data_IF_871995141276
#
_entry.id   IF_871995141276
#
_cell.length_a   1.000
_cell.length_b   1.000
_cell.length_c   1.000
_cell.angle_alpha   90.00
_cell.angle_beta   90.00
_cell.angle_gamma   90.00
#
_symmetry.space_group_name_H-M   'P 1'
#
loop_
_entity.id
_entity.type
_entity.pdbx_description
1 polymer ?
#
# COMPACT_ATOMS: atom_id res chain seq x y z
N UNK A 1 5.46 28.31 5.57
CA UNK A 1 3.88 28.08 6.20
C UNK A 1 3.23 26.50 5.07
N UNK A 2 3.50 25.85 4.52
CA UNK A 2 4.06 24.53 4.07
C UNK A 2 4.22 23.01 4.87
N UNK A 3 5.04 23.95 6.07
CA UNK A 3 5.48 22.74 6.88
C UNK A 3 4.78 22.26 8.52
N UNK A 4 4.26 23.53 8.56
CA UNK A 4 2.50 23.55 9.41
C UNK A 4 1.56 22.80 9.18
N UNK A 5 0.96 23.21 7.79
CA UNK A 5 0.02 22.47 7.20
C UNK A 5 0.07 21.07 6.57
N UNK A 6 1.73 20.47 6.42
CA UNK A 6 1.64 19.40 5.74
C UNK A 6 2.06 18.75 7.02
N UNK A 7 2.32 19.02 8.46
CA UNK A 7 2.14 18.13 9.64
C UNK A 7 1.05 17.97 10.34
N UNK A 8 -0.04 19.36 10.22
CA UNK A 8 -1.04 19.32 10.66
C UNK A 8 -2.04 18.01 10.07
N UNK A 9 -2.16 17.94 8.56
CA UNK A 9 -2.19 17.21 7.67
C UNK A 9 -2.15 15.61 7.69
N UNK A 10 -0.40 15.51 7.99
CA UNK A 10 -0.36 14.48 8.32
C UNK A 10 -0.40 13.65 9.71
N UNK A 11 -0.60 14.89 10.78
CA UNK A 11 -1.66 14.05 12.02
C UNK A 11 -2.93 13.61 11.91
N UNK A 12 -3.45 14.35 10.87
CA UNK A 12 -4.87 13.98 11.13
C UNK A 12 -5.42 12.68 10.02
N UNK A 13 -4.37 12.60 8.45
CA UNK A 13 -4.10 11.78 7.98
C UNK A 13 -3.08 11.27 7.60
N UNK A 14 -2.49 10.13 8.55
CA UNK A 14 -1.30 9.18 7.92
C UNK A 14 -1.47 8.67 6.73
N UNK A 15 -0.40 8.21 5.99
CA UNK A 15 -0.35 7.15 5.08
C UNK A 15 -1.14 6.05 5.55
N UNK A 16 -2.25 5.92 4.49
CA UNK A 16 -2.78 4.40 5.18
C UNK A 16 -2.28 3.42 4.28
N UNK A 17 -0.87 2.93 5.08
CA UNK A 17 -0.59 1.84 4.59
C UNK A 17 -1.44 -0.10 4.30
N UNK A 18 -2.04 -0.15 3.17
CA UNK A 18 -2.53 -1.30 3.30
C UNK A 18 -1.95 -2.83 2.89
N UNK A 19 -1.94 -3.28 3.93
CA UNK A 19 -1.23 -4.59 3.62
C UNK A 19 -2.46 -5.55 3.08
N UNK A 20 -1.80 -6.24 2.08
CA UNK A 20 -2.56 -7.25 2.05
C UNK A 20 -2.03 -8.44 0.82
N UNK A 21 -2.41 -9.46 2.23
CA UNK A 21 -1.51 -11.21 1.96
C UNK A 21 -2.52 -11.76 0.95
N UNK A 22 -1.99 -12.40 -0.14
CA UNK A 22 -2.23 -13.29 -1.38
C UNK A 22 -1.63 -15.02 -0.74
N UNK A 23 -3.22 -15.53 -1.23
CA UNK A 23 -2.70 -17.32 -0.26
C UNK A 23 -3.80 -17.68 -1.38
N UNK A 24 -3.00 -19.16 -1.72
CA UNK A 24 -3.68 -20.29 -2.05
C UNK A 24 -2.91 -21.07 -2.58
N UNK A 25 -3.17 -22.41 -3.29
CA UNK A 25 -2.43 -23.29 -3.86
C UNK A 25 -1.43 -23.36 -4.36
N UNK A 26 -0.65 -24.20 -4.60
CA UNK A 26 0.64 -24.17 -6.01
C UNK A 26 0.02 -24.37 -7.19
N UNK A 27 0.37 -23.33 -8.03
CA UNK A 27 -0.02 -23.22 -9.52
C UNK A 27 -1.36 -22.46 -9.62
N UNK A 28 -2.48 -22.29 -8.46
CA UNK A 28 -3.17 -21.15 -8.40
C UNK A 28 -3.17 -19.85 -9.04
N UNK A 29 -2.01 -19.54 -9.24
CA UNK A 29 -1.80 -18.11 -10.31
C UNK A 29 -1.32 -16.83 -9.47
N UNK A 30 -0.85 -17.34 -8.34
CA UNK A 30 -0.73 -16.18 -7.13
C UNK A 30 0.35 -15.07 -7.39
N UNK A 31 1.88 -15.63 -7.91
CA UNK A 31 2.45 -14.60 -8.93
C UNK A 31 2.24 -14.30 -9.67
N UNK A 32 1.58 -14.80 -10.77
CA UNK A 32 0.99 -14.05 -11.91
C UNK A 32 -0.22 -13.39 -11.43
N UNK A 33 -0.86 -13.40 -10.93
CA UNK A 33 -1.77 -12.29 -9.83
C UNK A 33 -1.49 -11.18 -9.35
N UNK A 34 -0.27 -11.27 -9.08
CA UNK A 34 0.54 -10.55 -8.04
C UNK A 34 1.04 -9.60 -9.24
N UNK A 35 1.87 -9.92 -10.46
CA UNK A 35 3.04 -9.30 -11.29
C UNK A 35 1.67 -8.59 -12.18
N UNK A 36 0.91 -9.19 -12.30
CA UNK A 36 -0.55 -8.62 -13.09
C UNK A 36 -1.14 -7.00 -12.36
N UNK A 37 -1.22 -7.69 -10.67
CA UNK A 37 -1.54 -6.09 -9.83
C UNK A 37 -0.47 -5.10 -10.59
N UNK A 38 1.05 -5.56 -10.25
CA UNK A 38 1.91 -4.37 -9.54
C UNK A 38 2.22 -3.56 -11.05
N UNK A 39 2.20 -4.63 -12.42
CA UNK A 39 3.03 -4.04 -13.54
C UNK A 39 2.33 -3.42 -14.54
N UNK A 40 1.11 -4.39 -14.30
CA UNK A 40 -0.15 -4.31 -15.45
C UNK A 40 0.39 -4.91 -16.72
N UNK A 41 1.35 -6.08 -16.90
CA UNK A 41 2.09 -6.86 -17.79
C UNK A 41 1.80 -8.47 -17.40
N UNK A 42 2.15 -9.48 -18.50
CA UNK A 42 2.14 -10.30 -17.78
C UNK A 42 3.03 -11.02 -17.55
N UNK A 43 3.99 -11.78 -16.76
CA UNK A 43 5.24 -12.24 -16.71
C UNK A 43 4.99 -13.76 -16.40
N UNK A 44 5.68 -14.41 -17.35
CA UNK A 44 5.41 -15.92 -17.49
C UNK A 44 6.76 -16.32 -16.43
N UNK A 45 6.00 -17.09 -15.18
CA UNK A 45 6.56 -17.18 -13.68
C UNK A 45 6.78 -19.10 -13.97
N UNK A 46 8.04 -19.31 -12.87
CA UNK A 46 8.52 -20.39 -12.56
C UNK A 46 7.45 -21.17 -11.13
N UNK A 47 7.16 -22.11 -10.64
CA UNK A 47 6.47 -22.13 -9.43
C UNK A 47 7.91 -21.91 -8.29
N UNK A 48 7.35 -20.52 -7.18
CA UNK A 48 8.12 -20.31 -6.13
C UNK A 48 9.07 -21.62 -4.97
N UNK A 49 10.04 -21.28 -4.80
CA UNK A 49 10.25 -21.71 -3.92
C UNK A 49 10.22 -21.26 -2.95
N UNK A 50 9.50 -21.39 -1.34
CA UNK A 50 9.82 -20.86 0.05
C UNK A 50 8.46 -19.66 -0.05
N UNK A 51 8.70 -18.45 0.62
CA UNK A 51 8.12 -17.81 0.94
C UNK A 51 8.88 -16.56 0.32
N UNK A 52 8.26 -15.73 -0.76
CA UNK A 52 8.52 -14.48 -1.22
C UNK A 52 7.73 -13.46 -0.56
N UNK A 53 8.34 -12.49 -0.42
CA UNK A 53 7.63 -10.89 -0.34
C UNK A 53 8.04 -10.17 -1.80
N UNK A 54 6.97 -9.56 -2.28
CA UNK A 54 7.05 -8.49 -3.08
C UNK A 54 5.96 -7.55 -2.58
N UNK A 55 6.52 -6.34 -2.76
CA UNK A 55 5.77 -5.28 -2.34
C UNK A 55 5.28 -4.67 -3.99
N UNK A 56 4.00 -4.75 -3.73
CA UNK A 56 3.41 -4.03 -5.18
C UNK A 56 2.82 -2.80 -4.80
N UNK A 57 2.89 -1.69 -5.35
CA UNK A 57 2.38 -0.56 -5.68
C UNK A 57 1.20 -0.83 -6.79
N UNK A 58 0.37 -0.22 -6.33
CA UNK A 58 -0.92 0.26 -7.40
C UNK A 58 -2.00 1.66 -7.01
N UNK A 59 -1.54 2.51 -8.10
CA UNK A 59 -2.07 4.05 -7.59
C UNK A 59 -1.13 3.75 -6.30
N UNK A 60 -2.00 4.39 -5.40
CA UNK A 60 -1.54 5.12 -4.01
C UNK A 60 -1.71 4.01 -3.05
N UNK A 61 -1.81 2.81 -3.69
CA UNK A 61 -1.55 1.55 -2.21
C UNK A 61 -0.66 0.71 -2.38
N UNK A 62 -0.29 0.57 -1.41
CA UNK A 62 1.48 -0.20 -1.10
C UNK A 62 0.71 -1.70 0.00
N UNK A 63 0.53 -2.61 -1.46
CA UNK A 63 0.17 -3.95 -1.07
C UNK A 63 1.87 -4.74 -0.64
N UNK A 64 1.69 -5.55 0.39
CA UNK A 64 3.14 -6.66 0.96
C UNK A 64 2.63 -7.69 0.39
N UNK A 65 2.86 -8.42 -0.76
CA UNK A 65 2.14 -9.87 -1.38
C UNK A 65 3.12 -11.07 -0.77
N UNK A 66 2.64 -11.52 0.07
CA UNK A 66 3.24 -12.75 0.59
C UNK A 66 3.11 -13.90 -0.52
N UNK A 67 3.87 -14.49 -1.50
CA UNK A 67 3.56 -15.83 -2.06
C UNK A 67 3.91 -16.70 -1.29
N UNK A 68 2.77 -17.45 -0.31
CA UNK A 68 3.42 -18.78 0.09
C UNK A 68 3.04 -19.88 -0.77
N UNK A 69 4.11 -20.48 -0.31
CA UNK A 69 4.78 -21.73 -1.34
C UNK A 69 3.15 -22.43 -0.94
N UNK A 70 2.55 -23.36 -1.55
CA UNK A 70 1.54 -23.81 -1.61
C UNK A 70 1.51 -25.18 -0.60
N UNK A 71 2.65 -25.32 -1.42
CA UNK A 71 3.17 -27.05 -0.24
C UNK A 71 3.06 -27.56 0.83
N UNK A 72 2.35 -28.43 1.32
CA UNK A 72 1.72 -28.90 2.87
C UNK A 72 2.90 -28.05 3.76
N UNK A 73 4.53 -28.41 3.15
CA UNK A 73 5.25 -27.89 4.20
C UNK A 73 5.86 -26.75 4.30
N UNK A 74 5.47 -26.04 3.78
CA UNK A 74 5.63 -24.41 4.19
C UNK A 74 4.49 -23.70 4.36
N UNK A 75 3.22 -24.33 4.73
CA UNK A 75 2.21 -23.72 4.94
C UNK A 75 2.20 -23.18 6.95
N UNK A 76 2.52 -23.90 7.59
CA UNK A 76 3.22 -24.06 8.89
C UNK A 76 3.74 -22.52 9.35
N UNK A 77 4.37 -22.19 8.42
CA UNK A 77 5.56 -21.00 8.25
C UNK A 77 4.07 -19.17 7.97
N UNK A 78 2.96 -19.76 7.54
CA UNK A 78 2.01 -18.56 6.83
C UNK A 78 1.71 -17.51 8.42
N UNK A 79 2.01 -17.80 9.23
CA UNK A 79 0.90 -17.47 10.84
C UNK A 79 2.09 -15.97 11.17
N UNK A 80 3.65 -16.10 10.50
CA UNK A 80 4.68 -14.69 10.60
C UNK A 80 4.28 -14.05 9.79
N UNK A 81 3.10 -13.80 8.74
CA UNK A 81 3.18 -13.14 7.86
C UNK A 81 1.17 -11.90 7.32
N UNK A 82 0.64 -12.54 7.84
CA UNK A 82 -0.58 -12.08 8.01
C UNK A 82 -0.98 -10.89 9.36
N UNK A 83 -0.42 -10.72 10.10
CA UNK A 83 -0.71 -10.15 11.11
C UNK A 83 -0.38 -8.36 10.64
N UNK A 84 -1.37 -7.78 10.99
CA UNK A 84 -1.93 -6.29 10.54
C UNK A 84 -2.16 -6.30 9.06
N UNK A 85 -2.73 -7.15 8.55
CA UNK A 85 -3.20 -7.02 6.84
C UNK A 85 -4.80 -6.84 6.67
N UNK A 86 -5.28 -6.06 6.37
CA UNK A 86 -6.18 -5.27 6.08
C UNK A 86 -7.40 -6.21 4.85
N UNK A 87 -6.64 -6.73 4.06
CA UNK A 87 -7.49 -8.09 3.27
C UNK A 87 -6.66 -8.86 3.11
N UNK A 88 -7.05 -10.13 2.79
CA UNK A 88 -6.85 -11.40 2.41
C UNK A 88 -7.35 -11.87 1.02
N UNK A 89 -6.58 -12.21 0.19
CA UNK A 89 -6.85 -12.29 -1.68
C UNK A 89 -6.26 -14.45 -1.32
N UNK A 90 -7.50 -14.79 -1.23
CA UNK A 90 -7.44 -16.06 -1.76
C UNK A 90 -7.17 -16.87 -3.10
N UNK A 91 -6.23 -17.09 -4.15
CA UNK A 91 -6.33 -17.57 -5.23
C UNK A 91 -6.63 -19.14 -5.54
N UNK A 92 -8.08 -19.16 -6.10
CA UNK A 92 -8.28 -20.48 -6.33
C UNK A 92 -7.95 -20.65 -7.44
N UNK A 93 -7.36 -21.99 -8.24
CA UNK A 93 -7.36 -22.63 -9.29
C UNK A 93 -8.78 -23.03 -9.94
N UNK A 94 -9.87 -22.65 -10.69
CA UNK A 94 -11.01 -23.25 -10.81
C UNK A 94 -10.97 -24.05 -11.56
N UNK A 95 -10.23 -24.65 -12.28
CA UNK A 95 -10.13 -26.11 -12.82
C UNK A 95 -9.48 -27.05 -12.09
N UNK A 96 -9.15 -27.15 -10.54
CA UNK A 96 -8.67 -27.77 -9.44
C UNK A 96 -9.98 -28.24 -8.81
N UNK A 97 -10.63 -29.08 -9.14
CA UNK A 97 -11.76 -29.53 -8.37
C UNK A 97 -11.62 -30.61 -7.31
N UNK A 98 -10.40 -31.22 -7.48
CA UNK A 98 -9.74 -32.24 -6.92
C UNK A 98 -9.06 -31.40 -5.50
N UNK A 99 -8.61 -30.53 -5.54
CA UNK A 99 -7.48 -29.99 -4.36
C UNK A 99 -8.49 -28.66 -3.97
N UNK A 100 -9.98 -28.37 -4.15
CA UNK A 100 -10.62 -27.23 -3.46
C UNK A 100 -11.02 -27.45 -2.09
N UNK A 101 -10.71 -28.47 -1.90
CA UNK A 101 -11.18 -29.01 -0.36
C UNK A 101 -10.19 -28.83 0.73
N UNK A 102 -8.70 -29.03 0.56
CA UNK A 102 -7.50 -28.46 0.81
C UNK A 102 -7.87 -26.89 1.21
N UNK A 103 -7.96 -26.52 -0.26
CA UNK A 103 -8.07 -24.90 -0.10
C UNK A 103 -9.37 -24.34 1.00
N UNK A 104 -10.14 -25.15 1.30
CA UNK A 104 -11.55 -24.53 2.59
C UNK A 104 -10.79 -25.06 3.67
N UNK A 105 -10.17 -26.05 3.88
CA UNK A 105 -9.51 -26.28 5.19
C UNK A 105 -8.60 -25.43 5.62
N UNK A 106 -7.44 -24.70 4.52
CA UNK A 106 -6.70 -23.77 4.70
C UNK A 106 -7.02 -22.85 5.02
N UNK A 107 -8.41 -22.18 4.40
CA UNK A 107 -9.00 -20.65 4.49
C UNK A 107 -9.73 -20.42 6.01
N UNK A 108 -10.53 -21.70 6.36
CA UNK A 108 -11.19 -21.86 7.69
C UNK A 108 -9.69 -21.64 8.66
N UNK A 109 -8.88 -22.20 8.83
CA UNK A 109 -7.30 -22.38 9.52
C UNK A 109 -6.83 -21.09 10.10
N UNK A 110 -6.73 -20.13 8.36
CA UNK A 110 -6.49 -18.43 8.48
C UNK A 110 -7.32 -17.98 9.23
N UNK A 111 -8.47 -17.99 9.12
CA UNK A 111 -9.70 -16.79 9.56
C UNK A 111 -9.89 -17.28 10.72
N UNK A 112 -9.69 -18.47 11.60
CA UNK A 112 -9.34 -18.60 13.05
C UNK A 112 -8.13 -17.40 13.95
N UNK A 113 -7.60 -17.52 13.06
CA UNK A 113 -6.37 -16.94 13.41
C UNK A 113 -6.88 -14.77 14.17
N UNK A 114 -6.65 -14.85 15.40
CA UNK A 114 -7.08 -13.62 16.00
C UNK A 114 -6.37 -12.35 14.96
N UNK A 115 -5.12 -12.58 14.79
CA UNK A 115 -4.41 -11.32 13.76
C UNK A 115 -5.42 -10.97 12.70
N UNK A 116 -6.54 -11.59 11.95
CA UNK A 116 -6.82 -11.62 10.63
C UNK A 116 -8.22 -11.04 10.73
N UNK A 117 -8.78 -10.75 12.82
CA UNK A 117 -10.07 -10.77 12.89
C UNK A 117 -10.98 -9.62 12.34
N UNK A 118 -10.45 -8.75 11.55
CA UNK A 118 -10.51 -7.55 11.15
C UNK A 118 -10.39 -7.48 9.42
N UNK A 119 -9.78 -8.12 8.83
CA UNK A 119 -9.68 -8.86 7.18
C UNK A 119 -10.24 -8.96 6.53
N UNK A 120 -10.74 -8.04 5.23
CA UNK A 120 -11.78 -8.54 4.62
C UNK A 120 -10.86 -9.59 3.79
N UNK A 121 -12.02 -11.05 3.08
CA UNK A 121 -11.69 -11.39 2.23
C UNK A 121 -12.46 -11.59 0.94
N UNK A 122 -11.23 -11.79 0.11
CA UNK A 122 -11.36 -11.22 -1.43
C UNK A 122 -10.76 -13.28 -2.27
N UNK A 123 -12.17 -13.51 -2.60
CA UNK A 123 -11.59 -14.83 -3.45
C UNK A 123 -11.43 -14.86 -4.96
N UNK A 124 -10.12 -15.10 -5.13
CA UNK A 124 -9.77 -14.69 -6.74
C UNK A 124 -10.24 -16.28 -7.51
N UNK A 125 -11.45 -16.20 -8.48
CA UNK A 125 -11.64 -17.75 -9.06
C UNK A 125 -11.19 -17.31 -10.03
N UNK A 126 -9.65 -17.87 -10.40
CA UNK A 126 -8.77 -17.81 -11.27
C UNK A 126 -8.82 -19.14 -12.40
N UNK A 127 -8.16 -18.57 -13.50
CA UNK A 127 -7.90 -19.01 -14.71
C UNK A 127 -9.53 -19.80 -15.15
N UNK A 128 -10.65 -18.72 -15.04
CA UNK A 128 -11.81 -18.50 -15.74
C UNK A 128 -11.71 -18.37 -17.11
N UNK A 129 -10.61 -18.81 -18.00
CA UNK A 129 -10.40 -18.68 -19.07
C UNK A 129 -10.07 -20.33 -19.96
N UNK A 130 -10.05 -21.31 -19.16
CA UNK A 130 -10.04 -22.47 -19.35
C UNK A 130 -10.85 -23.30 -18.96
N UNK A 131 -10.72 -24.33 -20.02
CA UNK A 131 -12.99 -25.39 -19.90
C UNK A 131 -12.53 -25.99 -18.79
N UNK A 132 -14.07 -26.14 -18.30
CA UNK A 132 -14.30 -26.86 -17.52
C UNK A 132 -13.80 -26.57 -16.00
N UNK A 133 -13.59 -25.17 -15.59
CA UNK A 133 -13.26 -24.17 -14.83
C UNK A 133 -14.51 -23.74 -13.78
N UNK A 134 -14.53 -24.31 -12.66
CA UNK A 134 -15.59 -23.81 -11.65
C UNK A 134 -15.86 -22.55 -11.92
N UNK A 135 -17.18 -22.63 -11.66
CA UNK A 135 -18.10 -20.86 -11.41
C UNK A 135 -17.66 -20.04 -10.57
N UNK A 136 -17.95 -19.25 -10.34
CA UNK A 136 -17.28 -18.32 -8.93
C UNK A 136 -18.91 -19.07 -7.80
N UNK A 137 -20.34 -19.29 -8.75
CA UNK A 137 -20.86 -20.25 -7.78
C UNK A 137 -20.19 -21.07 -6.88
N UNK A 138 -19.91 -22.09 -8.13
CA UNK A 138 -19.79 -23.51 -7.77
C UNK A 138 -18.45 -23.67 -6.15
N UNK A 139 -17.94 -22.23 -6.96
CA UNK A 139 -16.41 -22.07 -5.65
C UNK A 139 -16.98 -21.86 -4.34
N UNK A 140 -17.59 -20.78 -4.49
CA UNK A 140 -18.81 -20.08 -3.36
C UNK A 140 -18.94 -21.36 -2.24
N UNK A 141 -19.72 -22.39 -2.72
CA UNK A 141 -20.37 -23.60 -2.13
C UNK A 141 -18.67 -24.55 -1.73
N UNK A 142 -18.32 -24.95 -2.77
CA UNK A 142 -17.17 -25.87 -2.28
C UNK A 142 -15.97 -25.27 -1.12
N UNK A 143 -16.09 -23.73 -0.99
CA UNK A 143 -15.31 -23.62 0.09
C UNK A 143 -16.44 -23.29 1.30
N UNK A 144 -17.98 -22.97 0.97
CA UNK A 144 -18.50 -22.90 2.07
C UNK A 144 -18.24 -21.89 2.42
N UNK A 145 -18.14 -20.60 1.84
CA UNK A 145 -17.97 -19.06 2.00
C UNK A 145 -19.34 -18.23 2.70
N UNK A 146 -20.41 -19.36 2.61
CA UNK A 146 -21.74 -18.15 3.28
C UNK A 146 -21.62 -18.69 4.70
N UNK A 147 -20.86 -19.65 5.08
CA UNK A 147 -20.84 -20.04 6.60
C UNK A 147 -19.65 -19.03 7.23
N UNK A 148 -18.85 -18.42 6.75
CA UNK A 148 -18.21 -16.76 6.95
C UNK A 148 -18.67 -15.97 7.51
N UNK A 149 -19.01 -15.78 8.52
CA UNK A 149 -20.07 -15.11 9.55
C UNK A 149 -18.79 -13.31 9.91
N UNK A 150 -17.55 -13.81 10.52
CA UNK A 150 -16.75 -12.49 11.23
C UNK A 150 -15.38 -11.99 10.21
N UNK A 151 -15.92 -11.90 8.70
CA UNK A 151 -15.86 -11.54 7.95
C UNK A 151 -16.57 -11.00 6.48
N UNK A 152 -16.17 -9.57 6.14
CA UNK A 152 -16.33 -9.38 5.03
C UNK A 152 -15.85 -9.99 3.76
N UNK A 153 -16.65 -10.64 3.14
CA UNK A 153 -15.74 -11.65 1.50
C UNK A 153 -16.63 -11.54 0.47
N UNK A 154 -15.87 -11.26 -0.84
CA UNK A 154 -16.26 -11.52 -2.06
C UNK A 154 -15.62 -12.44 -2.60
N UNK A 155 -16.32 -12.95 -4.07
CA UNK A 155 -15.34 -13.45 -5.31
C UNK A 155 -15.88 -13.22 -6.55
N UNK A 156 -14.87 -13.13 -7.02
CA UNK A 156 -14.78 -12.42 -8.56
C UNK A 156 -14.04 -13.47 -9.20
N UNK A 157 -14.91 -13.68 -10.44
CA UNK A 157 -13.97 -14.58 -11.43
C UNK A 157 -12.99 -13.59 -12.31
N UNK A 158 -11.84 -14.27 -12.74
CA UNK A 158 -10.91 -13.88 -13.13
C UNK A 158 -10.29 -14.45 -13.70
N UNK A 159 -9.02 -13.80 -14.66
CA UNK A 159 -7.49 -14.53 -15.46
C UNK A 159 -6.82 -13.93 -15.88
N UNK A 160 -5.65 -14.27 -14.35
CA UNK A 160 -3.95 -13.76 -14.05
C UNK A 160 -3.78 -13.03 -15.33
N UNK A 161 -3.82 -14.20 -16.38
CA UNK A 161 -3.03 -13.92 -17.59
C UNK A 161 -3.88 -12.69 -18.18
N UNK A 162 -4.48 -13.03 -18.38
CA UNK A 162 -5.27 -11.64 -19.59
C UNK A 162 -5.86 -10.51 -18.35
N UNK A 163 -5.98 -10.47 -17.37
CA UNK A 163 -6.23 -9.36 -16.43
C UNK A 163 -8.10 -9.15 -16.12
N UNK A 164 -8.20 -9.94 -16.90
CA UNK A 164 -9.63 -9.67 -16.60
C UNK A 164 -10.15 -10.03 -15.18
N UNK A 165 -11.45 -9.48 -14.99
CA UNK A 165 -12.01 -9.05 -13.46
C UNK A 165 -11.70 -8.37 -12.61
N UNK A 166 -10.03 -8.24 -12.52
CA UNK A 166 -9.27 -7.51 -11.25
C UNK A 166 -9.54 -5.85 -11.68
N UNK A 167 -9.89 -5.41 -12.78
CA UNK A 167 -10.21 -3.98 -12.56
C UNK A 167 -11.44 -3.70 -11.66
N UNK A 168 -12.43 -4.42 -11.24
CA UNK A 168 -13.76 -4.55 -10.59
C UNK A 168 -13.59 -5.04 -8.99
N UNK A 169 -12.18 -5.74 -8.72
CA UNK A 169 -11.70 -5.59 -7.30
C UNK A 169 -10.95 -4.22 -6.76
N UNK A 170 -9.73 -3.99 -7.93
CA UNK A 170 -9.26 -2.46 -7.74
C UNK A 170 -10.59 -1.28 -7.57
N UNK A 171 -11.28 -1.43 -8.52
CA UNK A 171 -12.59 -0.35 -8.25
C UNK A 171 -12.91 -0.17 -6.79
N UNK A 172 -13.37 -1.48 -6.53
CA UNK A 172 -13.92 -1.90 -4.97
C UNK A 172 -13.17 -1.24 -3.68
N UNK A 173 -11.90 -1.89 -4.01
CA UNK A 173 -10.64 -1.30 -2.70
C UNK A 173 -10.16 -0.11 -2.90
N UNK A 174 -10.81 0.26 -3.92
CA UNK A 174 -10.64 1.92 -4.09
C UNK A 174 -12.30 2.55 -3.39
N UNK A 175 -13.26 2.02 -3.46
CA UNK A 175 -14.40 2.33 -2.92
C UNK A 175 -14.05 2.38 -1.38
N UNK A 176 -13.69 1.22 -0.72
CA UNK A 176 -13.76 1.48 0.77
C UNK A 176 -12.85 1.82 0.95
N UNK A 177 -11.22 2.61 0.27
CA UNK A 177 -10.60 3.79 0.41
C UNK A 177 -11.60 5.02 0.32
N UNK A 178 -12.48 5.38 -0.15
CA UNK A 178 -13.58 6.25 -0.47
C UNK A 178 -14.04 6.78 0.44
N UNK A 179 -14.84 5.54 0.85
CA UNK A 179 -15.29 5.44 2.21
C UNK A 179 -14.65 5.84 3.26
N UNK A 180 -13.41 5.62 3.54
CA UNK A 180 -12.25 5.97 4.52
C UNK A 180 -12.33 7.44 4.40
N UNK A 181 -12.08 8.13 3.22
CA UNK A 181 -11.98 9.79 2.98
C UNK A 181 -13.32 10.12 3.59
N UNK A 182 -14.60 9.48 3.52
CA UNK A 182 -15.54 10.11 3.66
C UNK A 182 -15.90 10.24 5.24
N UNK A 183 -15.52 9.45 5.89
CA UNK A 183 -15.56 9.58 7.20
C UNK A 183 -14.96 10.61 7.97
N UNK A 184 -13.62 10.34 7.37
CA UNK A 184 -12.66 11.44 7.18
C UNK A 184 -13.19 12.84 7.46
N UNK A 185 -13.94 13.15 6.21
CA UNK A 185 -14.50 14.09 5.67
C UNK A 185 -15.62 14.30 6.88
N UNK A 186 -16.52 13.75 7.13
CA UNK A 186 -17.32 14.19 7.92
C UNK A 186 -17.17 14.38 9.31
N UNK A 187 -15.70 13.99 9.61
CA UNK A 187 -15.06 14.83 10.96
C UNK A 187 -14.83 16.31 10.62
N UNK A 188 -14.96 17.26 9.70
CA UNK A 188 -15.21 18.02 9.36
C UNK A 188 -16.02 18.82 9.15
N UNK A 189 -16.84 18.26 8.03
CA UNK A 189 -18.64 18.46 7.91
C UNK A 189 -19.35 18.06 8.78
N UNK A 190 -19.47 19.21 10.15
CA UNK A 190 -20.32 18.83 10.53
C UNK A 190 -22.38 18.84 10.57
N UNK A 191 -22.37 20.06 8.99
CA UNK A 191 -23.72 19.79 9.08
C UNK A 191 -24.45 18.84 7.77
N UNK A 192 -23.32 18.40 7.42
CA UNK A 192 -23.38 17.37 6.37
C UNK A 192 -23.53 17.58 4.94
N UNK A 193 -23.17 19.19 4.32
CA UNK A 193 -23.70 19.86 3.53
C UNK A 193 -23.01 19.77 2.29
N UNK A 194 -21.62 18.86 2.43
CA UNK A 194 -21.31 18.19 1.79
C UNK A 194 -19.81 18.88 1.44
N UNK A 195 -19.87 20.16 1.75
CA UNK A 195 -18.64 20.95 2.18
C UNK A 195 -17.67 21.59 3.37
N UNK A 196 -16.78 21.78 3.56
CA UNK A 196 -16.03 21.83 4.28
C UNK A 196 -15.74 23.17 4.10
N UNK A 197 -16.67 24.43 5.63
CA UNK A 197 -16.25 26.12 5.48
C UNK A 197 -15.19 26.11 6.22
N UNK A 198 -14.36 27.19 6.41
CA UNK A 198 -13.67 27.90 7.32
C UNK A 198 -14.13 27.73 8.82
N UNK A 199 -14.97 27.42 9.20
CA UNK A 199 -15.26 27.63 10.67
C UNK A 199 -15.63 26.13 10.87
N UNK A 200 -16.05 25.06 10.36
CA UNK A 200 -16.16 23.81 10.50
C UNK A 200 -14.01 23.41 10.52
N UNK A 201 -13.45 23.90 9.32
CA UNK A 201 -12.15 23.51 9.56
C UNK A 201 -11.70 23.99 11.25
N UNK A 202 -11.60 25.42 11.48
CA UNK A 202 -11.52 26.06 12.73
C UNK A 202 -11.54 24.87 13.96
N UNK A 203 -12.91 24.56 13.65
CA UNK A 203 -13.67 24.01 15.07
C UNK A 203 -12.84 22.59 15.14
N UNK A 204 -12.41 21.91 14.20
CA UNK A 204 -11.63 20.54 13.75
C UNK A 204 -10.47 20.81 14.26
N UNK A 205 -8.92 21.31 13.86
CA UNK A 205 -8.23 21.79 14.57
C UNK A 205 -7.71 22.75 15.67
N UNK A 206 -9.12 23.49 16.20
CA UNK A 206 -9.32 23.49 17.76
C UNK A 206 -9.32 22.17 18.46
N UNK A 207 -10.20 21.78 18.46
CA UNK A 207 -10.29 20.41 18.92
C UNK A 207 -9.23 19.17 19.59
N UNK A 208 -8.03 19.82 18.50
CA UNK A 208 -6.79 18.65 18.62
C UNK A 208 -5.81 19.47 19.39
N UNK A 209 -6.48 20.69 19.80
CA UNK A 209 -5.33 21.63 20.76
C UNK A 209 -4.51 22.45 20.31
N UNK A 210 -4.38 22.93 18.72
CA UNK A 210 -3.84 23.87 18.02
C UNK A 210 -5.03 25.27 18.12
N UNK A 211 -4.20 26.80 17.81
CA UNK A 211 -5.40 27.98 17.65
C UNK A 211 -4.86 28.31 16.39
N UNK A 212 -5.07 27.78 15.62
CA UNK A 212 -5.10 28.93 14.04
C UNK A 212 -5.43 29.78 13.94
N UNK A 213 -4.34 30.61 13.31
CA UNK A 213 -5.55 32.53 12.64
C UNK A 213 -6.00 32.09 11.96
N UNK A 214 -6.95 33.16 11.60
CA UNK A 214 -7.82 33.38 10.32
C UNK A 214 -7.23 33.10 9.04
N UNK A 215 -5.85 33.74 9.07
CA UNK A 215 -5.14 34.13 7.73
C UNK A 215 -4.62 32.65 7.27
N UNK A 216 -4.09 32.28 8.34
CA UNK A 216 -3.43 30.32 8.29
C UNK A 216 -4.99 29.71 7.65
N UNK A 217 -6.10 29.63 8.42
CA UNK A 217 -6.99 28.83 8.00
C UNK A 217 -7.34 29.22 6.18
N UNK A 218 -7.57 30.24 5.95
CA UNK A 218 -7.82 30.96 4.58
C UNK A 218 -6.86 30.15 3.65
N UNK A 219 -5.74 30.29 4.51
CA UNK A 219 -4.39 29.98 3.41
C UNK A 219 -4.44 28.27 3.14
N UNK A 220 -5.05 27.55 4.06
CA UNK A 220 -5.20 25.70 4.13
C UNK A 220 -6.27 25.84 3.18
N UNK A 221 -7.59 27.01 2.70
CA UNK A 221 -8.67 26.32 2.15
C UNK A 221 -8.23 26.88 0.72
N UNK A 222 -7.25 27.76 0.25
CA UNK A 222 -6.47 28.27 -0.93
C UNK A 222 -5.71 27.63 -1.84
N UNK A 223 -5.21 26.34 -0.79
CA UNK A 223 -4.66 25.08 -1.51
C UNK A 223 -4.86 24.33 -2.08
N UNK A 224 -6.36 23.95 -1.26
CA UNK A 224 -7.48 22.88 -1.89
C UNK A 224 -8.35 23.32 -2.65
N UNK A 225 -8.95 24.77 -2.66
CA UNK A 225 -10.14 24.76 -3.31
C UNK A 225 -9.66 25.22 -4.74
N UNK A 226 -9.99 24.32 -5.47
CA UNK A 226 -10.06 24.63 -6.71
C UNK A 226 -10.42 25.53 -7.56
N UNK A 227 -11.33 25.56 -7.76
CA UNK A 227 -13.00 26.04 -8.10
C UNK A 227 -13.04 27.79 -7.44
N UNK A 228 -12.10 27.76 -6.39
CA UNK A 228 -12.35 29.24 -5.43
C UNK A 228 -13.41 29.43 -5.11
N UNK A 229 -14.14 28.65 -4.61
CA UNK A 229 -15.54 29.14 -3.74
C UNK A 229 -15.63 29.29 -2.43
N UNK A 230 -14.56 29.18 -2.00
CA UNK A 230 -14.06 29.24 -0.26
C UNK A 230 -14.27 28.26 0.59
N UNK A 231 -14.77 27.28 0.04
CA UNK A 231 -14.86 26.11 0.75
C UNK A 231 -14.23 24.76 0.15
N UNK A 232 -14.13 23.82 1.03
CA UNK A 232 -13.54 22.46 0.30
C UNK A 232 -14.29 21.26 -0.28
N UNK A 233 -14.44 21.17 -1.57
CA UNK A 233 -15.64 20.00 -1.51
C UNK A 233 -15.18 19.14 -1.64
N UNK A 234 -15.91 17.62 -1.56
CA UNK A 234 -15.73 16.32 -1.18
C UNK A 234 -14.79 15.87 -2.46
N UNK A 235 -14.59 16.31 -3.25
CA UNK A 235 -13.61 16.39 -4.54
C UNK A 235 -12.66 16.82 -4.64
N UNK A 236 -12.06 18.24 -4.41
CA UNK A 236 -11.28 18.94 -3.80
C UNK A 236 -10.17 18.27 -2.63
N UNK A 237 -11.05 17.87 -1.64
CA UNK A 237 -10.76 16.63 -0.60
C UNK A 237 -10.41 15.64 -1.11
N UNK A 238 -10.81 14.89 -1.81
CA UNK A 238 -9.83 13.71 -2.35
C UNK A 238 -8.54 14.07 -3.33
N UNK A 239 -8.73 15.23 -4.17
CA UNK A 239 -7.65 15.06 -4.85
C UNK A 239 -6.24 16.12 -3.59
N UNK A 240 -6.34 16.87 -3.10
CA UNK A 240 -5.55 16.69 -1.41
C UNK A 240 -5.25 15.77 -1.31
N UNK A 241 -5.74 14.52 -0.80
CA UNK A 241 -5.65 13.30 -0.31
C UNK A 241 -4.64 12.28 -1.10
N UNK A 242 -4.77 12.15 -2.53
CA UNK A 242 -4.42 11.89 -3.22
C UNK A 242 -3.42 12.04 -3.50
N UNK A 243 -2.59 13.44 -3.78
CA UNK A 243 -1.39 14.40 -3.77
C UNK A 243 -0.77 14.44 -2.63
N UNK A 244 -1.13 14.16 -1.41
CA UNK A 244 -0.30 13.92 0.08
C UNK A 244 -0.11 12.84 0.27
N UNK A 245 -0.73 11.70 -0.33
CA UNK A 245 0.35 10.15 -0.35
C UNK A 245 0.84 9.52 -1.43
N UNK A 246 0.72 10.46 -2.74
CA UNK A 246 2.35 10.29 -3.42
C UNK A 246 3.38 11.51 -2.97
N UNK A 247 3.21 12.31 -2.45
CA UNK A 247 4.35 12.96 -0.81
C UNK A 247 5.08 12.40 -0.29
N UNK A 248 3.83 11.43 0.56
CA UNK A 248 4.14 10.69 1.34
C UNK A 248 4.68 8.88 1.13
N UNK A 249 4.21 8.41 0.19
CA UNK A 249 4.78 7.65 -0.19
C UNK A 249 6.41 8.01 -0.89
N UNK A 250 6.19 8.85 -1.47
CA UNK A 250 7.92 9.27 -2.39
C UNK A 250 9.15 9.86 -0.82
N UNK A 251 8.89 10.33 0.09
CA UNK A 251 9.52 10.49 1.47
C UNK A 251 9.96 9.51 2.14
N UNK A 252 8.65 8.42 1.92
CA UNK A 252 8.85 7.40 2.63
C UNK A 252 10.28 6.34 2.07
N UNK A 253 9.80 6.24 0.38
CA UNK A 253 11.00 5.80 -0.26
C UNK A 253 12.63 5.81 -0.04
N UNK A 254 12.25 7.51 -0.41
CA UNK A 254 13.90 8.25 0.09
C UNK A 254 14.23 7.86 1.69
N UNK A 255 13.20 7.37 2.59
CA UNK A 255 13.61 7.19 4.31
C UNK A 255 14.55 5.67 4.15
N UNK A 256 13.65 4.54 3.45
CA UNK A 256 13.89 3.51 3.22
C UNK A 256 15.38 3.46 2.20
N UNK A 257 15.46 4.03 1.31
CA UNK A 257 16.76 4.33 0.66
C UNK A 257 17.57 4.62 1.34
N UNK A 258 17.74 5.83 2.12
CA UNK A 258 18.79 6.33 3.49
C UNK A 258 19.24 5.53 4.17
N UNK A 259 17.92 4.58 4.43
CA UNK A 259 18.57 3.44 5.46
C UNK A 259 19.54 2.04 4.81
N UNK A 260 19.73 2.21 3.55
CA UNK A 260 20.29 1.47 3.14
C UNK A 260 22.01 1.73 2.81
N UNK A 261 22.02 3.04 3.07
CA UNK A 261 23.02 3.54 2.87
C UNK A 261 23.47 3.62 4.61
N UNK A 262 22.78 4.11 5.60
CA UNK A 262 23.11 4.57 6.91
C UNK A 262 22.97 3.32 7.56
N UNK A 263 24.15 2.37 7.72
CA UNK A 263 24.66 1.17 8.02
C UNK A 263 24.28 1.12 9.64
N UNK A 264 24.93 2.11 10.34
CA UNK A 264 25.45 2.61 11.78
C UNK A 264 23.79 2.97 12.79
N UNK A 265 23.16 3.64 11.48
CA UNK A 265 22.03 4.31 11.86
C UNK A 265 22.46 5.41 12.70
N UNK A 266 23.24 6.43 12.49
CA UNK A 266 23.46 7.59 13.07
C UNK A 266 22.79 8.97 12.54
N UNK A 267 22.16 8.82 11.50
CA UNK A 267 21.03 9.48 10.96
C UNK A 267 22.14 10.67 9.80
N UNK A 268 22.77 9.98 9.10
CA UNK A 268 23.38 10.42 8.41
C UNK A 268 24.38 9.37 7.40
N UNK A 269 25.11 9.66 6.27
CA UNK A 269 25.81 8.95 5.43
C UNK A 269 27.03 9.28 5.45
N UNK A 270 28.16 8.54 5.79
CA UNK A 270 29.38 8.65 5.46
C UNK A 270 29.69 8.60 4.31
N UNK A 271 31.42 8.95 3.69
CA UNK A 271 31.68 8.47 2.92
C UNK A 271 32.13 7.12 2.81
N UNK A 272 32.27 6.29 4.06
CA UNK A 272 32.50 4.98 3.91
C UNK A 272 31.39 4.57 3.52
N UNK A 273 30.06 4.66 3.74
CA UNK A 273 28.93 3.79 3.59
C UNK A 273 28.52 3.94 2.31
N UNK A 274 28.79 5.06 1.90
CA UNK A 274 28.32 5.73 0.04
C UNK A 274 29.24 4.30 -1.08
N UNK A 275 30.70 4.73 0.24
CA UNK A 275 31.40 3.62 -0.98
C UNK A 275 31.03 2.29 -0.62
N UNK A 276 30.44 1.82 0.07
CA UNK A 276 30.45 0.46 0.86
C UNK A 276 28.65 0.39 0.17
N UNK A 277 28.12 1.24 -0.15
CA UNK A 277 26.79 0.25 -1.17
C UNK A 277 27.34 0.95 -2.52
N UNK A 278 27.75 1.65 -2.85
CA UNK A 278 28.37 2.03 -4.52
C UNK A 278 28.56 0.06 -4.89
N UNK A 279 29.95 -0.54 -4.27
CA UNK A 279 31.01 -1.32 -4.08
C UNK A 279 29.55 -2.33 -4.20
N UNK A 280 28.41 -2.82 -3.59
CA UNK A 280 27.52 -3.84 -3.66
C UNK A 280 26.31 -3.73 -4.60
N UNK A 281 26.98 -3.09 -5.60
CA UNK A 281 25.68 -2.48 -6.40
C UNK A 281 26.50 -2.90 -7.88
N UNK A 282 27.78 -3.27 -7.49
CA UNK A 282 28.82 -3.75 -8.48
C UNK A 282 30.06 -2.62 -9.10
N UNK A 283 29.83 -1.33 -8.86
CA UNK A 283 30.04 -0.12 -8.93
C UNK A 283 31.45 0.12 -8.18
N UNK A 284 32.56 0.78 -9.11
CA UNK A 284 34.19 0.60 -8.44
C UNK A 284 34.05 2.29 -8.45
N UNK A 285 34.51 2.87 -7.54
CA UNK A 285 34.24 4.27 -6.89
C UNK A 285 35.70 4.18 -6.26
N UNK A 286 36.74 5.45 -6.87
CA UNK A 286 37.97 5.73 -6.26
C UNK A 286 37.61 6.48 -4.84
N UNK A 287 38.18 7.32 -4.20
CA UNK A 287 38.15 7.65 -3.17
C UNK A 287 37.53 9.39 -3.07
N UNK A 288 38.63 9.17 -4.32
CA UNK A 288 38.05 11.02 -5.17
C UNK A 288 36.80 11.43 -5.24
N UNK A 289 36.51 10.50 -6.05
CA UNK A 289 34.60 10.31 -6.47
C UNK A 289 33.76 10.10 -5.87
N UNK A 290 33.81 9.89 -4.36
CA UNK A 290 32.99 9.54 -3.03
C UNK A 290 33.32 10.56 -2.66
N UNK A 291 34.19 10.98 -2.16
CA UNK A 291 34.84 12.68 -1.35
C UNK A 291 33.89 13.49 -2.31
N UNK A 292 33.86 13.63 -3.53
CA UNK A 292 33.04 14.75 -4.87
C UNK A 292 31.37 14.64 -4.72
N UNK A 293 30.96 13.31 -4.36
CA UNK A 293 29.90 13.21 -4.37
C UNK A 293 29.38 13.66 -2.96
N UNK A 294 30.12 13.55 -1.84
CA UNK A 294 29.56 14.00 -0.31
C UNK A 294 29.61 15.04 -0.58
N UNK A 295 30.57 15.89 -1.51
CA UNK A 295 30.70 17.61 -1.03
C UNK A 295 29.78 17.70 -2.15
N UNK A 296 28.76 17.23 -2.86
CA UNK A 296 28.09 17.88 -4.18
C UNK A 296 26.72 17.73 -3.20
N UNK A 297 26.32 16.49 -2.53
CA UNK A 297 25.28 17.30 -1.43
C UNK A 297 25.26 17.67 -0.38
N UNK A 298 26.59 17.72 0.73
CA UNK A 298 26.33 18.22 1.96
C UNK A 298 26.87 19.66 1.62
N UNK A 299 25.36 20.42 2.39
CA UNK A 299 25.05 21.60 1.82
C UNK A 299 25.19 22.70 3.43
N UNK A 300 25.34 21.81 4.62
CA UNK A 300 26.17 22.31 5.63
C UNK A 300 27.79 22.58 6.40
N UNK A 301 28.57 21.67 5.49
CA UNK A 301 29.41 21.43 5.24
C UNK A 301 30.08 20.41 6.18
N UNK A 302 29.45 19.91 6.95
CA UNK A 302 29.56 19.17 8.50
C UNK A 302 30.43 17.05 7.77
N UNK A 303 30.38 17.26 6.27
CA UNK A 303 31.40 16.57 5.88
C UNK A 303 30.73 15.17 5.67
N UNK A 304 29.57 14.81 6.18
CA UNK A 304 28.22 13.47 5.77
C UNK A 304 27.11 14.33 5.09
N UNK A 305 25.86 13.19 5.22
CA UNK A 305 24.89 13.53 4.02
C UNK A 305 24.17 13.49 5.18
N UNK A 306 22.82 14.00 5.52
CA UNK A 306 22.06 14.17 6.20
C UNK A 306 20.90 13.58 5.67
N UNK A 307 19.44 13.39 6.05
CA UNK A 307 18.12 13.03 5.59
C UNK A 307 17.87 14.41 4.53
N UNK A 308 17.71 15.19 4.98
CA UNK A 308 17.15 16.32 3.99
C UNK A 308 18.31 16.88 2.45
N UNK A 309 19.50 16.75 2.83
CA UNK A 309 20.72 16.82 1.58
C UNK A 309 20.31 15.90 0.61
N UNK A 310 20.29 14.29 1.64
CA UNK A 310 20.19 12.94 0.77
C UNK A 310 18.62 13.42 -0.45
N UNK A 311 17.70 13.95 0.86
CA UNK A 311 16.12 13.89 -0.21
C UNK A 311 15.96 14.98 -1.41
N UNK A 312 17.18 16.29 -1.07
CA UNK A 312 17.34 17.02 -2.06
C UNK A 312 18.03 16.66 -3.47
N UNK A 313 19.16 15.65 -3.17
CA UNK A 313 20.24 15.06 -4.10
C UNK A 313 19.61 14.63 -5.18
N UNK A 314 18.45 13.27 -4.44
CA UNK A 314 17.42 12.15 -5.27
C UNK A 314 16.31 13.13 -6.05
N UNK A 315 16.16 14.22 -5.12
CA UNK A 315 14.63 14.85 -6.10
C UNK A 315 14.84 16.03 -6.88
N UNK A 316 16.34 16.34 -7.33
CA UNK A 316 16.37 17.12 -8.35
C UNK A 316 17.27 16.72 -9.81
N UNK A 317 16.91 15.21 -10.14
CA UNK A 317 16.83 14.81 -11.09
C UNK A 317 15.81 14.97 -12.52
#
# INVERSE_FOLDING_TARGET
MGALLSRFWFMLFPANEYKIVVVGLDNAGKTTTLYKLHLGEVVNTSPTIGSNVEEVVYKNIRFEVWDLGGQERLRTSWTTYYRGSHALIAVIDSTDRARINIMKDELFRLLQHGDLEHTVVLVFANKQDLKDAMSPAEITDALSLHSIKNHDWHIQACCAITGEGFEAIMNRLSADQISEFQEAFCLFDKDGDGCITLEELATVIRSLGQDPTEEELKDMIREVDINGNGTIEFTEFLNLMARKMKETDAEEELREAFKVFDKDQNGYISATELRNVMINLGEKMTDEEVLQMIKEADTDGDGQVNFEEFSRMMMAV
#
